data_IF_371207292549
#
_entry.id   IF_371207292549
#
_cell.length_a   1.000
_cell.length_b   1.000
_cell.length_c   1.000
_cell.angle_alpha   90.00
_cell.angle_beta   90.00
_cell.angle_gamma   90.00
#
_symmetry.space_group_name_H-M   'P 1'
#
loop_
_entity.id
_entity.type
_entity.pdbx_description
1 polymer ?
#
# COMPACT_ATOMS: atom_id res chain seq x y z
N UNK A 1 7.64 32.46 36.07
CA UNK A 1 8.57 32.24 35.07
C UNK A 1 8.15 30.90 34.92
N UNK A 2 8.10 30.13 33.81
CA UNK A 2 7.67 29.18 33.15
C UNK A 2 8.75 27.98 33.90
N UNK A 3 7.99 26.82 33.96
CA UNK A 3 8.50 25.50 33.42
C UNK A 3 7.19 24.38 33.38
N UNK A 4 6.76 24.87 32.06
CA UNK A 4 6.06 23.67 31.29
C UNK A 4 7.13 22.13 31.41
N UNK A 5 6.65 21.38 31.82
CA UNK A 5 7.00 19.53 31.14
C UNK A 5 6.17 18.76 31.36
N UNK A 6 5.20 19.00 30.02
CA UNK A 6 4.95 18.19 29.45
C UNK A 6 4.95 17.22 28.53
N UNK A 7 5.97 16.42 29.09
CA UNK A 7 6.29 15.32 28.33
C UNK A 7 5.18 14.21 27.60
N UNK A 8 4.24 15.00 26.63
CA UNK A 8 3.46 14.03 26.11
C UNK A 8 3.70 13.56 25.05
N UNK A 9 3.74 12.31 24.61
CA UNK A 9 3.79 11.46 23.30
C UNK A 9 5.12 10.82 22.99
N UNK A 10 5.55 9.62 23.42
CA UNK A 10 6.09 8.80 22.52
C UNK A 10 4.86 7.43 22.10
N UNK A 11 4.23 7.88 20.57
CA UNK A 11 3.58 6.77 19.18
C UNK A 11 5.06 6.44 18.84
N UNK A 12 4.99 5.32 19.53
CA UNK A 12 5.47 4.30 19.18
C UNK A 12 5.05 3.83 17.42
N UNK A 13 5.37 4.74 16.46
CA UNK A 13 5.10 5.34 15.20
C UNK A 13 6.13 3.72 14.56
N UNK A 14 5.04 2.61 14.20
CA UNK A 14 5.97 1.02 13.78
C UNK A 14 6.90 1.50 12.61
N UNK A 15 7.93 0.95 12.69
CA UNK A 15 9.36 0.97 12.00
C UNK A 15 8.81 0.93 10.62
N UNK A 16 7.55 0.44 9.74
CA UNK A 16 7.05 0.18 8.54
C UNK A 16 7.35 1.63 8.21
N UNK A 17 6.73 2.79 8.43
CA UNK A 17 6.99 3.84 7.78
C UNK A 17 8.46 4.83 7.66
N UNK A 18 9.24 4.22 8.46
CA UNK A 18 10.35 4.80 8.45
C UNK A 18 10.92 4.78 7.07
N UNK A 19 11.43 5.62 6.12
CA UNK A 19 11.53 5.04 4.61
C UNK A 19 10.24 4.96 3.41
N UNK A 20 9.16 5.22 3.93
CA UNK A 20 8.08 4.64 2.93
C UNK A 20 8.26 6.11 1.39
N UNK A 21 8.38 5.78 0.67
CA UNK A 21 8.44 6.42 -0.54
C UNK A 21 6.83 7.12 -0.71
N UNK A 22 5.94 6.22 -0.46
CA UNK A 22 4.39 6.70 -0.87
C UNK A 22 3.18 6.03 0.53
N UNK A 23 2.60 5.28 1.19
CA UNK A 23 1.94 5.52 1.68
C UNK A 23 0.17 5.65 1.34
N UNK A 24 -0.76 5.10 1.75
CA UNK A 24 -2.06 5.06 1.52
C UNK A 24 -3.07 3.99 1.70
N UNK A 25 -4.53 4.49 1.71
CA UNK A 25 -5.44 3.50 1.76
C UNK A 25 -5.85 3.40 0.09
N UNK A 26 -5.20 2.07 -0.71
CA UNK A 26 -6.45 1.54 -1.86
C UNK A 26 -7.17 -0.06 -1.39
N UNK A 27 -7.72 -0.04 -2.71
CA UNK A 27 -8.79 -1.15 -2.96
C UNK A 27 -7.92 -2.14 -3.42
N UNK A 28 -7.74 -3.36 -3.21
CA UNK A 28 -7.30 -4.60 -3.98
C UNK A 28 -8.27 -5.53 -4.38
N UNK A 29 -7.81 -6.15 -5.28
CA UNK A 29 -8.76 -7.64 -5.59
C UNK A 29 -7.83 -8.57 -5.09
N UNK A 30 -8.96 -9.57 -4.14
CA UNK A 30 -8.27 -11.46 -4.14
C UNK A 30 -8.00 -11.92 -5.33
N UNK A 31 -6.49 -12.66 -5.31
CA UNK A 31 -6.22 -13.15 -5.87
C UNK A 31 -6.99 -14.70 -6.44
N UNK A 32 -7.89 -15.58 -5.08
CA UNK A 32 -8.28 -16.59 -5.28
C UNK A 32 -9.67 -15.88 -5.22
N UNK A 33 -10.45 -15.48 -4.48
CA UNK A 33 -11.53 -14.96 -4.42
C UNK A 33 -11.49 -13.30 -4.96
N UNK A 34 -12.90 -13.02 -5.97
CA UNK A 34 -12.56 -11.95 -6.99
C UNK A 34 -12.99 -10.74 -6.17
N UNK A 35 -13.25 -10.95 -5.07
CA UNK A 35 -13.54 -9.80 -3.59
C UNK A 35 -12.97 -8.43 -3.58
N UNK A 36 -13.01 -7.17 -3.31
CA UNK A 36 -12.26 -6.27 -2.80
C UNK A 36 -12.00 -6.09 -1.61
N UNK A 37 -10.67 -5.72 -0.98
CA UNK A 37 -10.81 -5.18 0.11
C UNK A 37 -9.75 -4.22 0.21
N UNK A 38 -10.09 -3.07 0.86
CA UNK A 38 -9.79 -1.71 1.22
C UNK A 38 -8.49 -2.03 2.11
N UNK A 39 -7.47 -1.61 1.60
CA UNK A 39 -5.79 -2.25 2.76
C UNK A 39 -5.35 -0.73 2.40
N UNK A 40 -4.37 -0.87 3.56
CA UNK A 40 -3.12 0.16 3.81
C UNK A 40 -1.74 -0.26 3.20
N UNK A 41 -1.70 0.47 2.18
CA UNK A 41 -0.15 0.24 1.25
C UNK A 41 0.99 1.10 1.57
N UNK A 42 2.35 0.66 1.84
CA UNK A 42 3.59 1.22 1.87
C UNK A 42 4.16 1.15 0.69
N UNK A 43 4.90 1.57 0.03
CA UNK A 43 5.99 1.64 -1.53
C UNK A 43 6.94 1.82 -0.47
N UNK A 44 7.92 1.00 -0.52
CA UNK A 44 9.90 1.54 0.35
C UNK A 44 10.59 0.65 -0.75
N UNK A 45 11.50 1.46 -1.61
CA UNK A 45 12.13 1.07 -2.71
C UNK A 45 11.12 0.60 -3.62
N UNK A 46 12.06 -1.22 -4.54
CA UNK A 46 11.28 -1.45 -5.15
C UNK A 46 10.09 -2.20 -5.07
N UNK A 47 9.51 -2.27 -3.35
CA UNK A 47 8.22 -3.08 -3.15
C UNK A 47 6.93 -2.47 -2.40
N UNK A 48 6.38 -2.93 -2.81
CA UNK A 48 4.42 -2.72 -2.39
C UNK A 48 3.90 -3.41 -1.03
N UNK A 49 4.38 -3.11 -0.16
CA UNK A 49 3.43 -4.20 1.13
C UNK A 49 2.21 -3.14 0.80
N UNK A 50 1.44 -4.54 1.79
CA UNK A 50 0.13 -3.94 2.32
C UNK A 50 -0.10 -4.56 3.45
N UNK A 51 -1.10 -3.69 4.32
CA UNK A 51 -1.79 -4.21 5.61
C UNK A 51 -2.93 -4.42 5.78
N UNK A 52 -3.52 -4.60 6.71
CA UNK A 52 -4.91 -4.62 7.19
C UNK A 52 -5.49 -3.02 7.20
N UNK A 53 -4.41 -2.33 7.94
CA UNK A 53 -4.63 -1.09 8.23
C UNK A 53 -3.52 -0.38 8.60
N UNK A 54 -3.34 0.84 9.06
CA UNK A 54 -2.14 1.60 8.87
C UNK A 54 -1.21 1.95 10.47
N UNK A 55 -1.73 1.02 11.24
CA UNK A 55 -1.24 0.94 12.50
C UNK A 55 -0.79 -0.55 12.24
N UNK A 56 -0.64 -1.54 11.80
CA UNK A 56 -0.61 -2.76 11.89
C UNK A 56 1.07 -3.03 11.44
N UNK A 57 2.14 -3.44 12.09
CA UNK A 57 3.18 -3.92 11.96
C UNK A 57 3.47 -4.72 10.52
N UNK A 58 3.00 -5.74 10.97
CA UNK A 58 2.44 -7.31 9.60
C UNK A 58 1.89 -7.23 8.64
N UNK A 59 3.02 -6.91 7.28
CA UNK A 59 2.37 -6.70 5.67
C UNK A 59 1.22 -8.03 5.94
N UNK A 60 0.36 -7.87 5.31
CA UNK A 60 -0.69 -9.11 4.56
C UNK A 60 -0.12 -9.49 3.60
N UNK A 61 0.94 -8.97 2.65
CA UNK A 61 1.83 -9.56 1.55
C UNK A 61 2.31 -8.27 0.86
N UNK A 62 2.91 -8.78 -0.02
CA UNK A 62 4.18 -8.26 -1.08
C UNK A 62 4.11 -8.49 -2.47
N UNK A 63 4.10 -7.09 -2.59
CA UNK A 63 4.32 -6.90 -4.41
C UNK A 63 5.88 -6.27 -4.86
N UNK A 64 6.43 -7.66 -5.33
CA UNK A 64 7.91 -6.58 -5.35
C UNK A 64 7.75 -6.33 -7.02
N UNK A 65 8.20 -4.94 -7.46
CA UNK A 65 7.54 -4.02 -8.55
C UNK A 65 8.55 -4.44 -9.74
N UNK A 66 10.11 -4.36 -9.22
CA UNK A 66 11.11 -4.62 -10.91
C UNK A 66 10.32 -5.68 -11.65
N UNK A 67 10.37 -5.83 -13.15
CA UNK A 67 9.92 -6.95 -14.00
C UNK A 67 8.57 -6.83 -14.42
N UNK A 68 7.54 -5.92 -13.41
CA UNK A 68 5.93 -5.97 -13.50
C UNK A 68 5.69 -5.31 -14.53
N UNK A 69 4.88 -5.21 -14.97
CA UNK A 69 4.03 -4.18 -16.11
C UNK A 69 3.00 -3.49 -15.34
N UNK A 70 3.00 -2.13 -15.28
CA UNK A 70 1.94 -1.51 -14.59
C UNK A 70 1.39 -0.82 -15.85
N UNK A 71 0.06 -1.34 -16.00
CA UNK A 71 -1.06 -0.58 -16.70
C UNK A 71 -2.05 0.30 -16.20
N UNK A 72 -2.21 1.19 -16.65
CA UNK A 72 -2.89 2.53 -16.24
C UNK A 72 -4.27 2.54 -16.57
N UNK A 73 -5.36 2.26 -16.29
CA UNK A 73 -6.96 2.47 -16.52
C UNK A 73 -7.39 3.87 -16.63
N UNK A 74 -7.74 4.83 -17.47
CA UNK A 74 -9.03 5.62 -17.71
C UNK A 74 -10.31 5.34 -16.93
N UNK A 75 -10.31 6.53 -16.19
CA UNK A 75 -11.81 6.33 -15.21
C UNK A 75 -12.58 6.97 -16.10
N UNK A 76 -13.25 5.76 -16.45
CA UNK A 76 -15.04 5.91 -17.62
C UNK A 76 -15.73 6.09 -16.31
N UNK A 77 -16.25 6.67 -16.70
CA UNK A 77 -18.14 7.10 -16.23
C UNK A 77 -18.74 5.93 -16.60
N UNK A 78 -18.94 5.36 -17.34
CA UNK A 78 -19.46 4.55 -17.58
C UNK A 78 -19.17 2.75 -16.44
N UNK A 79 -18.01 3.34 -16.01
CA UNK A 79 -17.77 1.97 -15.00
C UNK A 79 -17.32 2.28 -13.86
N UNK A 80 -17.86 3.33 -12.77
CA UNK A 80 -17.73 3.94 -11.70
C UNK A 80 -17.17 2.76 -10.71
N UNK A 81 -16.35 1.94 -10.96
CA UNK A 81 -15.60 0.85 -10.59
C UNK A 81 -13.74 0.25 -10.92
N UNK A 82 -14.02 0.63 -12.29
CA UNK A 82 -12.84 -0.09 -12.69
C UNK A 82 -11.48 0.38 -12.42
N UNK A 83 -10.21 -0.40 -11.84
CA UNK A 83 -9.11 -0.02 -11.24
C UNK A 83 -8.60 0.86 -11.81
N UNK A 84 -7.71 1.85 -11.03
CA UNK A 84 -6.82 2.85 -11.33
C UNK A 84 -5.74 2.11 -12.53
N UNK A 85 -5.21 1.02 -12.09
CA UNK A 85 -4.15 0.73 -12.31
C UNK A 85 -4.07 -1.34 -12.43
N UNK A 86 -3.26 -1.59 -12.98
CA UNK A 86 -3.33 -3.11 -12.69
C UNK A 86 -1.51 -3.40 -12.78
N UNK A 87 -1.37 -3.91 -11.92
CA UNK A 87 0.22 -4.66 -12.19
C UNK A 87 0.54 -5.88 -12.55
N UNK A 88 0.88 -6.47 -13.60
CA UNK A 88 0.84 -7.54 -14.72
C UNK A 88 1.91 -8.07 -14.04
N UNK A 89 2.27 -9.21 -13.64
CA UNK A 89 3.35 -9.85 -13.25
C UNK A 89 4.43 -10.04 -14.75
N UNK A 90 5.61 -9.93 -14.80
CA UNK A 90 6.21 -9.54 -15.77
C UNK A 90 6.53 -10.81 -16.54
N UNK A 91 6.20 -11.37 -17.69
CA UNK A 91 6.63 -13.06 -18.05
C UNK A 91 8.31 -12.77 -17.72
N UNK A 92 8.88 -14.04 -16.93
CA UNK A 92 10.03 -14.50 -16.54
C UNK A 92 10.15 -15.77 -17.99
N UNK A 93 10.74 -15.14 -19.29
CA UNK A 93 11.00 -16.28 -20.24
C UNK A 93 12.27 -17.09 -19.15
N UNK A 94 11.97 -18.41 -19.60
CA UNK A 94 12.98 -19.40 -18.93
C UNK A 94 14.39 -19.98 -20.30
#
# INVERSE_FOLDING_TARGET
MEENNDSTENPQQGQGRQNAIKCGWLRKQGGFVKTWHTRWFVLKGDQLYYFKDEDETKPLGTIFLPGNKVVEHSCNEENPGKYLFEVIPGKIFF
#
